data_IF_597724714798
#
_entry.id   IF_597724714798
#
_cell.length_a   1.000
_cell.length_b   1.000
_cell.length_c   1.000
_cell.angle_alpha   90.00
_cell.angle_beta   90.00
_cell.angle_gamma   90.00
#
_symmetry.space_group_name_H-M   'P 1'
#
loop_
_entity.id
_entity.type
_entity.pdbx_description
1 polymer ?
#
# COMPACT_ATOMS: atom_id res chain seq x y z
N UNK A 1 5.65 12.19 4.61
CA UNK A 1 4.39 11.75 4.90
C UNK A 1 3.73 11.34 3.48
N UNK A 2 3.14 10.01 3.96
CA UNK A 2 2.56 9.29 2.72
C UNK A 2 1.18 10.30 2.43
N UNK A 3 0.73 10.43 1.27
CA UNK A 3 -0.39 11.26 1.05
C UNK A 3 -1.60 10.26 -0.40
N UNK A 4 -0.84 9.27 -0.98
CA UNK A 4 -1.27 8.71 -2.07
C UNK A 4 -0.18 7.04 -1.77
N UNK A 5 -1.94 6.13 -2.15
CA UNK A 5 -1.37 4.76 -2.49
C UNK A 5 -1.90 4.47 -3.36
N UNK A 6 -1.03 4.04 -3.99
CA UNK A 6 -1.39 2.65 -5.50
C UNK A 6 -1.79 1.31 -5.18
N UNK A 7 -3.07 0.62 -5.58
CA UNK A 7 -3.39 -0.98 -5.50
C UNK A 7 -3.03 -1.73 -6.41
N UNK A 8 -2.68 -2.42 -6.18
CA UNK A 8 -1.81 -3.63 -7.56
C UNK A 8 -2.23 -4.87 -7.14
N UNK A 9 -2.87 -6.10 -7.24
CA UNK A 9 -2.56 -7.46 -7.14
C UNK A 9 -1.33 -7.81 -7.25
N UNK A 10 -0.65 -9.07 -6.17
CA UNK A 10 0.69 -9.34 -6.03
C UNK A 10 1.26 -10.14 -7.48
N UNK A 11 -0.13 -10.78 -8.12
CA UNK A 11 -0.02 -12.22 -8.86
C UNK A 11 -0.48 -11.65 -9.95
N UNK A 12 0.20 -11.07 -11.25
CA UNK A 12 -1.03 -11.19 -12.92
C UNK A 12 -1.52 -12.43 -12.93
N UNK A 13 -1.17 -13.67 -13.04
CA UNK A 13 -1.49 -14.67 -12.99
C UNK A 13 -0.63 -15.55 -11.89
N UNK A 14 -1.50 -17.00 -11.44
CA UNK A 14 -0.92 -18.26 -10.64
C UNK A 14 0.31 -17.73 -10.73
N UNK A 15 1.73 -18.20 -10.22
CA UNK A 15 2.61 -17.97 -10.08
C UNK A 15 3.52 -17.11 -10.68
N UNK A 16 2.93 -16.07 -11.34
CA UNK A 16 3.44 -14.68 -11.75
C UNK A 16 3.37 -13.53 -11.37
N UNK A 17 4.65 -12.59 -10.77
CA UNK A 17 4.65 -11.34 -9.80
C UNK A 17 4.31 -10.62 -10.60
N UNK A 18 3.23 -9.76 -10.11
CA UNK A 18 3.50 -8.12 -10.85
C UNK A 18 4.85 -7.49 -10.81
N UNK A 19 5.25 -6.98 -11.35
CA UNK A 19 7.16 -6.42 -11.34
C UNK A 19 6.72 -5.01 -11.92
N UNK A 20 7.54 -3.87 -11.97
CA UNK A 20 8.51 -3.12 -12.56
C UNK A 20 9.69 -3.44 -13.05
N UNK A 21 9.48 -3.01 -14.38
CA UNK A 21 11.47 -3.18 -14.72
C UNK A 21 12.47 -1.94 -14.45
N UNK A 22 11.58 -0.86 -14.58
CA UNK A 22 12.18 0.40 -15.06
C UNK A 22 11.08 1.65 -14.04
N UNK A 23 10.73 1.87 -13.46
CA UNK A 23 10.05 2.55 -12.61
C UNK A 23 10.05 4.21 -12.78
N UNK A 24 11.19 4.52 -13.39
CA UNK A 24 11.73 6.07 -13.76
C UNK A 24 10.60 6.37 -15.21
N UNK A 25 10.11 5.43 -16.09
CA UNK A 25 9.43 6.29 -16.83
C UNK A 25 7.92 5.83 -16.54
N UNK A 26 6.78 6.96 -16.42
CA UNK A 26 5.57 7.13 -17.04
C UNK A 26 4.82 5.99 -17.30
N UNK A 27 5.14 5.64 -19.08
CA UNK A 27 4.68 4.80 -19.90
C UNK A 27 5.14 3.37 -19.21
N UNK A 28 6.04 3.31 -17.68
CA UNK A 28 5.91 1.46 -17.13
C UNK A 28 4.32 1.54 -16.32
N UNK A 29 4.03 2.73 -15.82
CA UNK A 29 2.87 2.69 -15.20
C UNK A 29 1.35 3.27 -15.85
N UNK A 30 1.50 4.00 -16.92
CA UNK A 30 0.49 4.04 -17.75
C UNK A 30 -0.42 3.52 -18.04
N UNK A 31 0.54 2.17 -18.66
CA UNK A 31 0.20 0.78 -19.20
C UNK A 31 -1.06 0.41 -17.89
N UNK A 32 -0.34 0.03 -16.85
CA UNK A 32 -0.90 -0.83 -15.69
C UNK A 32 -2.12 -0.33 -15.27
N UNK A 33 -2.42 1.22 -15.17
CA UNK A 33 -3.74 1.93 -15.05
C UNK A 33 -4.83 1.32 -15.91
N UNK A 34 -4.45 1.47 -16.93
CA UNK A 34 -5.21 1.28 -18.34
C UNK A 34 -5.46 -0.25 -18.52
N UNK A 35 -4.31 -1.14 -17.55
CA UNK A 35 -4.68 -2.34 -17.90
C UNK A 35 -6.26 -3.26 -17.66
N UNK A 36 -6.42 -4.33 -18.44
CA UNK A 36 -7.66 -5.18 -17.98
C UNK A 36 -7.44 -6.19 -17.54
N UNK A 37 -6.42 -7.00 -17.18
CA UNK A 37 -5.93 -8.64 -16.61
C UNK A 37 -5.48 -8.24 -14.96
N UNK A 38 -4.88 -8.77 -14.49
CA UNK A 38 -4.20 -9.32 -13.47
C UNK A 38 -3.53 -8.18 -12.87
N UNK A 39 -2.86 -7.47 -13.63
CA UNK A 39 -1.70 -6.36 -13.75
C UNK A 39 -2.17 -4.91 -13.99
N UNK A 40 -3.50 -4.35 -13.64
CA UNK A 40 -3.97 -3.42 -13.29
C UNK A 40 -3.91 -2.44 -11.84
N UNK A 41 -3.67 -1.82 -11.99
CA UNK A 41 -3.16 -0.62 -10.55
C UNK A 41 -4.42 0.84 -10.36
N UNK A 42 -4.82 0.42 -9.29
CA UNK A 42 -5.52 2.00 -9.06
C UNK A 42 -5.11 3.13 -8.25
N UNK A 43 -5.05 3.55 -8.12
CA UNK A 43 -4.32 4.77 -7.45
C UNK A 43 -5.91 5.01 -6.11
N UNK A 44 -5.48 5.45 -4.80
CA UNK A 44 -6.16 6.00 -3.95
C UNK A 44 -6.41 7.69 -4.51
N UNK A 45 -7.77 8.59 -3.71
CA UNK A 45 -7.51 10.07 -3.41
C UNK A 45 -6.17 9.89 -2.84
N UNK A 46 -6.23 11.54 -2.44
CA UNK A 46 -5.37 11.95 -1.18
C UNK A 46 -5.80 11.41 -0.19
N UNK A 47 -4.95 10.84 0.67
CA UNK A 47 -5.03 10.79 2.13
C UNK A 47 -4.92 11.09 3.19
N UNK A 48 -5.72 11.40 4.14
CA UNK A 48 -4.98 12.33 5.68
C UNK A 48 -4.79 11.38 6.82
N UNK A 49 -3.80 12.23 7.66
CA UNK A 49 -3.87 11.77 8.66
C UNK A 49 -3.20 10.27 8.88
N UNK A 50 -2.32 9.77 8.06
CA UNK A 50 -1.55 8.52 7.95
C UNK A 50 -0.86 8.23 9.45
N UNK A 51 -1.38 6.66 9.70
CA UNK A 51 -0.76 6.21 10.78
C UNK A 51 -0.20 5.04 10.89
N UNK A 52 0.76 4.92 11.37
CA UNK A 52 1.62 3.58 10.93
C UNK A 52 1.93 3.24 12.18
N UNK A 53 1.68 1.99 12.73
CA UNK A 53 2.18 1.37 14.60
C UNK A 53 3.28 0.17 13.64
N UNK A 54 3.98 0.30 14.35
CA UNK A 54 4.99 -0.84 14.31
C UNK A 54 4.87 -2.05 15.04
N UNK A 55 4.83 -2.95 14.71
CA UNK A 55 4.88 -4.20 15.22
C UNK A 55 4.98 -4.47 16.22
N UNK A 56 4.83 -5.11 17.70
CA UNK A 56 5.83 -4.87 18.34
C UNK A 56 6.21 -6.75 18.54
N UNK A 57 7.43 -6.89 19.59
CA UNK A 57 8.11 -8.38 19.16
C UNK A 57 7.37 -9.31 20.23
N UNK A 58 6.56 -10.52 19.64
CA UNK A 58 6.10 -11.33 20.22
C UNK A 58 7.19 -12.14 21.29
N UNK A 59 6.80 -12.62 22.16
CA UNK A 59 7.70 -13.07 23.41
C UNK A 59 6.93 -14.27 23.74
N UNK A 60 7.62 -15.43 24.14
CA UNK A 60 7.77 -16.24 25.13
C UNK A 60 8.57 -16.72 26.59
N UNK A 61 7.52 -17.09 27.69
CA UNK A 61 8.33 -17.04 28.49
C UNK A 61 8.36 -16.10 29.96
N UNK A 62 8.97 -16.34 30.67
CA UNK A 62 8.96 -15.44 31.99
C UNK A 62 8.53 -16.04 33.03
N UNK A 63 8.40 -15.47 34.42
CA UNK A 63 8.16 -16.27 35.87
C UNK A 63 8.30 -17.72 35.75
N UNK A 64 8.14 -18.70 35.70
CA UNK A 64 8.23 -20.46 35.64
C UNK A 64 8.08 -20.78 34.65
N UNK A 65 7.78 -20.67 33.40
CA UNK A 65 8.07 -20.92 31.59
C UNK A 65 8.98 -21.23 31.22
N UNK A 66 9.90 -20.40 31.36
CA UNK A 66 11.52 -20.38 31.29
C UNK A 66 12.50 -20.43 32.85
N UNK A 67 13.64 -21.30 32.29
CA UNK A 67 14.97 -21.07 32.60
C UNK A 67 15.27 -19.78 33.45
N UNK A 68 14.84 -19.51 34.47
CA UNK A 68 15.73 -17.93 34.98
C UNK A 68 14.49 -16.39 35.12
N UNK A 69 13.47 -17.24 34.17
CA UNK A 69 12.22 -16.11 34.17
C UNK A 69 12.56 -15.42 32.62
N UNK A 70 13.64 -15.63 32.00
CA UNK A 70 14.20 -15.25 30.30
C UNK A 70 12.60 -15.49 29.61
N UNK A 71 12.47 -14.05 29.42
CA UNK A 71 11.66 -14.14 27.64
C UNK A 71 12.33 -14.12 26.37
N UNK A 72 11.76 -15.30 25.57
CA UNK A 72 12.47 -15.20 24.17
C UNK A 72 11.22 -14.95 23.11
N UNK A 73 12.04 -14.03 22.29
CA UNK A 73 11.73 -13.47 21.17
C UNK A 73 11.30 -14.51 20.48
N UNK A 74 9.87 -14.87 19.74
CA UNK A 74 9.30 -15.90 19.10
C UNK A 74 8.78 -15.40 17.68
N UNK A 75 9.00 -14.04 17.60
CA UNK A 75 8.08 -13.18 16.49
C UNK A 75 8.14 -12.07 16.34
N UNK A 76 7.55 -11.25 15.36
CA UNK A 76 6.70 -9.68 15.78
C UNK A 76 5.46 -9.68 14.90
N UNK A 77 4.64 -8.96 15.58
CA UNK A 77 3.15 -8.23 15.37
C UNK A 77 3.56 -7.74 13.51
N UNK A 78 2.40 -7.92 13.02
CA UNK A 78 2.49 -7.34 11.85
C UNK A 78 2.68 -5.59 12.30
N UNK A 79 2.99 -4.89 11.09
CA UNK A 79 2.78 -3.19 10.80
C UNK A 79 1.33 -2.85 10.70
N UNK A 80 0.84 -2.44 11.11
CA UNK A 80 -0.52 -1.20 11.19
C UNK A 80 -0.40 -0.22 10.27
N UNK A 81 -1.53 -0.12 9.47
CA UNK A 81 -1.18 1.65 8.64
C UNK A 81 -2.75 1.98 8.77
N UNK A 82 -3.06 2.99 8.75
CA UNK A 82 -4.52 3.70 8.89
C UNK A 82 -4.49 5.10 8.61
N UNK A 83 -5.75 5.29 7.23
CA UNK A 83 -5.65 6.75 7.08
C UNK A 83 -7.21 6.82 6.17
N UNK A 84 -7.44 8.57 6.25
CA UNK A 84 -9.28 8.95 6.44
C UNK A 84 -8.60 9.32 5.25
N UNK A 85 -9.82 8.91 4.35
CA UNK A 85 -10.33 9.61 2.44
C UNK A 85 -11.50 10.79 3.10
N UNK A 86 -11.17 11.93 3.06
CA UNK A 86 -11.99 13.20 2.61
C UNK A 86 -13.19 13.53 1.62
N UNK A 87 -13.99 13.80 1.82
CA UNK A 87 -15.29 14.07 0.23
C UNK A 87 -15.19 13.24 -0.40
N UNK A 88 -14.98 12.01 -0.65
CA UNK A 88 -14.89 11.14 -1.98
C UNK A 88 -16.78 10.91 -2.04
N UNK A 89 -16.26 10.66 -3.76
CA UNK A 89 -17.47 10.01 -4.41
C UNK A 89 -17.45 8.31 -4.08
N UNK A 90 -18.75 7.78 -4.11
CA UNK A 90 -18.95 6.52 -3.80
C UNK A 90 -18.63 5.37 -4.28
N UNK A 91 -18.65 6.24 -6.07
CA UNK A 91 -17.88 5.45 -6.85
C UNK A 91 -16.24 5.08 -6.86
N UNK A 92 -15.62 6.12 -6.08
CA UNK A 92 -14.20 5.66 -6.10
C UNK A 92 -14.29 5.00 -4.91
N UNK A 93 -14.95 4.97 -4.08
CA UNK A 93 -14.95 4.14 -2.56
C UNK A 93 -14.84 2.63 -3.10
N UNK A 94 -16.24 2.59 -3.87
CA UNK A 94 -16.43 1.23 -4.53
C UNK A 94 -15.00 0.73 -5.11
N UNK A 95 -14.94 1.07 -5.76
CA UNK A 95 -13.52 0.34 -6.67
C UNK A 95 -12.30 0.25 -5.96
N UNK A 96 -12.13 0.96 -4.47
CA UNK A 96 -10.94 0.47 -3.58
C UNK A 96 -11.87 -0.68 -2.57
N UNK A 97 -13.10 -0.76 -2.42
CA UNK A 97 -13.29 -1.90 -1.79
C UNK A 97 -13.60 -3.52 -2.56
N UNK A 98 -13.52 -2.98 -3.92
CA UNK A 98 -12.97 -4.73 -4.51
C UNK A 98 -11.40 -5.06 -4.56
N UNK A 99 -10.86 -4.50 -3.68
CA UNK A 99 -9.33 -4.75 -3.31
C UNK A 99 -9.98 -5.50 -2.01
N UNK A 100 -10.79 -5.86 -1.49
CA UNK A 100 -10.89 -6.21 0.01
C UNK A 100 -10.98 -7.40 0.24
N UNK A 101 -10.70 -8.28 -0.55
CA UNK A 101 -10.74 -10.14 -0.40
C UNK A 101 -9.84 -10.61 -1.37
N UNK A 102 -8.41 -9.47 -1.69
CA UNK A 102 -7.57 -10.40 -2.90
C UNK A 102 -6.23 -9.92 -2.30
N UNK A 103 -5.68 -11.09 -2.93
CA UNK A 103 -4.06 -10.68 -2.30
C UNK A 103 -3.63 -9.68 -3.10
N UNK A 104 -3.51 -8.12 -2.37
CA UNK A 104 -2.90 -6.90 -3.12
C UNK A 104 -1.66 -6.40 -2.57
N UNK A 105 -1.14 -5.76 -3.46
CA UNK A 105 0.29 -4.83 -2.51
C UNK A 105 -0.18 -3.61 -2.74
N UNK A 106 0.68 -2.65 -2.16
CA UNK A 106 0.69 -1.10 -1.97
C UNK A 106 2.09 -0.40 -2.91
N UNK A 107 1.83 0.25 -3.34
CA UNK A 107 3.00 1.45 -4.02
C UNK A 107 2.48 2.84 -3.11
N UNK A 108 3.53 3.45 -2.36
CA UNK A 108 3.30 4.26 -1.37
C UNK A 108 3.37 5.47 -1.98
N UNK A 109 3.14 6.62 -1.99
CA UNK A 109 3.37 7.79 -2.84
C UNK A 109 3.47 8.74 -1.58
N UNK A 110 5.17 9.51 -1.02
CA UNK A 110 4.80 10.99 -0.31
C UNK A 110 4.51 11.65 -0.46
N UNK A 111 4.71 12.68 -0.12
CA UNK A 111 4.35 14.70 -0.12
C UNK A 111 5.34 14.99 -1.50
N UNK A 112 6.75 14.43 -1.24
CA UNK A 112 7.84 14.61 -2.38
C UNK A 112 7.45 14.36 -3.50
N UNK A 113 6.59 13.07 -3.62
CA UNK A 113 6.26 12.20 -5.05
C UNK A 113 7.38 11.08 -5.14
N UNK A 114 7.90 10.65 -4.14
CA UNK A 114 8.79 9.52 -4.05
C UNK A 114 7.76 8.41 -4.07
N UNK A 115 8.78 7.36 -4.39
CA UNK A 115 7.69 5.85 -4.61
C UNK A 115 8.40 5.06 -3.86
N UNK A 116 7.19 4.77 -2.69
CA UNK A 116 7.99 3.13 -1.70
C UNK A 116 7.28 2.20 -1.78
N UNK A 117 8.84 0.99 -2.53
CA UNK A 117 7.99 0.05 -3.42
C UNK A 117 8.88 -1.30 -2.12
N UNK A 118 9.11 -2.45 -2.84
CA UNK A 118 9.54 -3.76 -2.91
C UNK A 118 10.94 -3.64 -3.87
N UNK A 119 11.90 -4.32 -3.72
CA UNK A 119 13.04 -4.96 -4.68
C UNK A 119 13.45 -6.00 -4.43
N UNK A 120 13.82 -6.56 -6.01
CA UNK A 120 14.34 -8.00 -5.17
C UNK A 120 16.13 -7.59 -4.85
N UNK A 121 16.74 -6.64 -5.09
CA UNK A 121 17.79 -6.86 -4.60
C UNK A 121 17.70 -5.18 -4.41
N UNK A 122 18.66 -5.12 -2.86
CA UNK A 122 18.79 -3.81 -2.21
C UNK A 122 20.02 -2.78 -3.28
N UNK A 123 21.03 -3.54 -3.62
CA UNK A 123 22.26 -2.51 -3.95
C UNK A 123 22.35 -2.28 -5.61
N UNK A 124 21.42 -3.55 -6.39
CA UNK A 124 21.20 -3.36 -8.07
C UNK A 124 19.71 -3.74 -8.23
N UNK A 125 18.76 -2.93 -7.88
CA UNK A 125 17.47 -3.61 -7.92
C UNK A 125 17.49 -3.48 -9.44
N UNK A 126 16.83 -4.92 -10.31
CA UNK A 126 16.15 -5.28 -11.67
C UNK A 126 15.11 -5.11 -11.44
N UNK A 127 13.88 -5.29 -10.20
CA UNK A 127 12.71 -5.48 -10.08
C UNK A 127 12.26 -4.44 -9.22
N UNK A 128 11.40 -4.23 -9.64
CA UNK A 128 10.42 -3.28 -8.56
C UNK A 128 8.80 -3.77 -8.15
N UNK A 129 8.78 -4.49 -6.55
CA UNK A 129 7.11 -4.53 -6.73
C UNK A 129 6.49 -4.15 -5.76
N UNK A 130 5.41 -4.08 -5.76
CA UNK A 130 4.14 -3.96 -4.68
C UNK A 130 4.63 -4.55 -3.44
N UNK A 131 4.28 -3.28 -2.25
CA UNK A 131 4.50 -4.36 -0.94
C UNK A 131 2.98 -5.03 -0.31
N UNK A 132 3.56 -6.37 -0.38
CA UNK A 132 1.95 -7.19 0.29
C UNK A 132 1.59 -6.55 1.66
N UNK A 133 0.29 -6.48 1.90
CA UNK A 133 -0.68 -6.25 2.33
C UNK A 133 -1.58 -6.80 3.03
N UNK A 134 -2.10 -7.27 3.83
CA UNK A 134 -3.22 -8.22 4.35
C UNK A 134 -4.09 -7.27 5.17
N UNK A 135 -5.05 -7.71 5.16
CA UNK A 135 -6.12 -7.10 6.51
C UNK A 135 -6.50 -5.87 5.87
N UNK A 136 -6.49 -5.66 4.14
CA UNK A 136 -7.63 -4.13 3.72
C UNK A 136 -8.60 -3.91 3.98
N UNK A 137 -9.26 -3.52 4.54
CA UNK A 137 -10.60 -2.81 4.67
C UNK A 137 -10.54 -1.22 4.43
N UNK A 138 -11.76 -0.97 4.00
CA UNK A 138 -12.46 0.15 3.41
C UNK A 138 -13.53 0.33 4.32
N UNK A 139 -13.37 1.45 4.77
CA UNK A 139 -14.68 1.72 5.87
C UNK A 139 -15.99 2.24 5.25
N UNK A 140 -17.24 2.00 5.37
CA UNK A 140 -18.54 2.84 5.48
C UNK A 140 -18.54 4.15 5.35
N UNK A 141 -19.17 4.91 4.39
CA UNK A 141 -18.93 6.82 4.77
C UNK A 141 -19.74 7.01 6.78
N UNK A 142 -18.39 7.87 6.84
CA UNK A 142 -18.95 8.25 8.38
C UNK A 142 -19.76 9.69 7.51
N UNK A 143 -21.10 10.36 8.00
CA UNK A 143 -21.69 11.21 7.62
C UNK A 143 -21.11 12.52 8.45
N UNK A 144 -20.42 13.58 8.04
CA UNK A 144 -20.32 14.76 9.14
C UNK A 144 -21.06 15.45 9.19
N UNK A 145 -20.93 16.04 10.04
CA UNK A 145 -21.92 17.59 10.56
C UNK A 145 -21.81 18.92 9.94
N UNK A 146 -22.04 19.82 10.95
CA UNK A 146 -21.43 21.01 10.63
C UNK A 146 -19.97 21.61 10.93
N UNK A 147 -19.25 20.68 11.10
CA UNK A 147 -17.61 20.67 11.98
C UNK A 147 -17.08 19.95 11.13
N UNK A 148 -17.34 18.36 10.47
CA UNK A 148 -16.54 17.49 9.76
C UNK A 148 -17.13 17.38 8.64
N UNK A 149 -16.33 17.04 7.98
CA UNK A 149 -16.95 16.44 6.49
C UNK A 149 -17.00 14.93 6.35
N UNK A 150 -17.62 14.92 5.41
CA UNK A 150 -18.01 13.20 5.66
C UNK A 150 -16.58 12.55 5.13
N UNK A 151 -16.20 11.51 5.87
CA UNK A 151 -14.90 10.25 5.42
C UNK A 151 -15.17 8.88 5.20
N UNK A 152 -14.06 8.70 4.67
CA UNK A 152 -14.08 7.19 4.40
C UNK A 152 -12.46 6.63 5.63
N UNK A 153 -12.94 5.66 6.41
CA UNK A 153 -10.95 4.97 6.95
C UNK A 153 -10.91 4.00 5.86
N UNK A 154 -9.33 3.69 5.95
CA UNK A 154 -8.51 2.77 5.09
C UNK A 154 -7.99 2.34 6.04
N UNK A 155 -7.59 1.05 6.05
CA UNK A 155 -6.54 0.40 7.14
C UNK A 155 -6.19 -0.87 6.26
N UNK A 156 -4.86 -1.09 6.90
CA UNK A 156 -4.51 -2.61 6.03
C UNK A 156 -2.87 -2.81 7.23
N UNK A 157 -2.78 -4.01 6.97
CA UNK A 157 -1.40 -4.00 7.89
C UNK A 157 -0.19 -4.83 7.01
N UNK A 158 1.04 -4.36 7.07
CA UNK A 158 2.10 -5.41 6.46
C UNK A 158 2.58 -6.16 7.35
N UNK A 159 3.12 -7.80 6.63
CA UNK A 159 3.65 -8.56 6.94
C UNK A 159 4.73 -8.12 8.09
N UNK A 160 5.12 -9.38 8.58
CA UNK A 160 6.34 -8.90 9.41
C UNK A 160 7.74 -9.14 8.86
N UNK A 161 8.77 -8.32 8.98
CA UNK A 161 9.63 -7.56 8.40
C UNK A 161 9.54 -7.14 6.16
N UNK A 162 8.45 -6.97 6.24
CA UNK A 162 7.89 -5.95 4.79
C UNK A 162 8.74 -4.92 4.46
N UNK A 163 9.54 -4.30 5.60
CA UNK A 163 10.73 -3.33 5.28
C UNK A 163 12.10 -3.66 4.81
N UNK A 164 12.24 -4.84 5.26
CA UNK A 164 13.82 -5.62 4.98
C UNK A 164 14.08 -5.08 3.25
N UNK A 165 12.90 -5.33 2.47
CA UNK A 165 13.58 -5.15 0.87
C UNK A 165 12.93 -3.91 0.85
N UNK A 166 12.27 -2.76 1.43
CA UNK A 166 11.85 -1.59 1.03
C UNK A 166 13.09 -0.65 0.21
N UNK A 167 12.43 0.20 -0.41
CA UNK A 167 13.37 0.73 -1.68
C UNK A 167 12.21 1.95 -1.89
N UNK A 168 13.16 2.94 -1.59
CA UNK A 168 12.33 4.76 -1.92
C UNK A 168 13.25 5.13 -3.54
N UNK A 169 12.44 4.63 -4.46
CA UNK A 169 12.71 6.16 -6.09
C UNK A 169 11.90 7.34 -5.84
N UNK A 170 13.15 7.94 -5.73
CA UNK A 170 13.42 9.15 -5.50
C UNK A 170 12.18 10.27 -6.75
N UNK A 171 11.92 11.44 -6.10
CA UNK A 171 11.18 12.13 -7.79
C UNK A 171 12.02 12.61 -8.23
N UNK A 172 13.01 12.86 -8.18
CA UNK A 172 14.47 13.31 -9.22
C UNK A 172 14.70 12.55 -10.30
N UNK A 173 14.75 11.34 -10.14
CA UNK A 173 14.93 10.12 -10.62
C UNK A 173 13.53 9.35 -12.23
N UNK A 174 12.31 10.29 -11.61
CA UNK A 174 11.56 9.95 -12.33
C UNK A 174 11.20 11.33 -13.51
N UNK A 175 10.64 10.81 -14.84
CA UNK A 175 10.37 11.66 -15.12
C UNK A 175 8.83 11.79 -15.54
N UNK A 176 8.35 11.42 -13.89
CA UNK A 176 6.98 12.27 -14.20
C UNK A 176 6.75 12.55 -12.41
N UNK A 177 5.69 12.79 -12.35
CA UNK A 177 5.19 13.36 -10.83
C UNK A 177 4.03 12.11 -10.47
N UNK A 178 4.52 11.33 -9.74
CA UNK A 178 3.27 10.33 -9.33
C UNK A 178 1.95 10.98 -8.38
N UNK A 179 2.05 12.31 -7.97
CA UNK A 179 0.98 12.99 -7.26
C UNK A 179 0.04 13.19 -7.90
N UNK A 180 0.49 13.41 -8.98
CA UNK A 180 -0.45 14.35 -9.90
C UNK A 180 -0.52 13.40 -11.40
N UNK A 181 -0.18 12.75 -11.88
CA UNK A 181 0.56 11.76 -13.13
C UNK A 181 -0.35 10.69 -12.68
N UNK A 182 -0.19 10.09 -11.88
CA UNK A 182 -1.07 8.54 -11.78
C UNK A 182 -2.66 8.95 -11.22
N UNK A 183 -3.40 8.94 -12.22
CA UNK A 183 -4.85 8.67 -12.84
C UNK A 183 -5.71 7.74 -12.71
N UNK A 184 -6.59 7.03 -12.28
CA UNK A 184 -7.51 6.22 -12.61
C UNK A 184 -7.69 6.51 -13.97
N UNK A 185 -7.94 5.15 -14.87
CA UNK A 185 -8.54 5.20 -16.11
C UNK A 185 -10.06 5.51 -16.01
N UNK A 186 -11.08 6.71 -16.73
CA UNK A 186 -11.95 6.37 -16.77
C UNK A 186 -13.01 5.30 -17.08
N UNK A 187 -13.72 4.82 -16.16
CA UNK A 187 -14.13 3.36 -15.92
C UNK A 187 -14.99 4.00 -17.69
N UNK A 188 -14.92 3.24 -18.45
CA UNK A 188 -15.65 3.16 -19.53
C UNK A 188 -17.13 3.00 -19.50
N UNK A 189 -18.23 3.72 -19.02
CA UNK A 189 -19.19 3.36 -18.99
C UNK A 189 -20.03 2.50 -19.75
N UNK A 190 -20.67 1.59 -18.88
CA UNK A 190 -21.48 0.37 -19.00
C UNK A 190 -22.87 1.12 -18.83
#
# INVERSE_FOLDING_TARGET
QVQKVAFQRIYKTAGTKNSVTDPTKKASFSTLFSAADGSKMTVSPYIQGPTSEPGAARTFGGGNQTLGGIEITIGREPTTFSATIYQESQKTIAQLKQYMCEEIGVWLIDENGNIGCLVDDQDEPTAYFPIPIGKFFVGDKKLGGFEEPDSNTIEWSFNPNWSDKFYIIKRESLDFNPLTDWVNAASVGG
#
